data_IF_799496575425
#
_entry.id   IF_799496575425
#
_cell.length_a   1.000
_cell.length_b   1.000
_cell.length_c   1.000
_cell.angle_alpha   90.00
_cell.angle_beta   90.00
_cell.angle_gamma   90.00
#
_symmetry.space_group_name_H-M   'P 1'
#
loop_
_entity.id
_entity.type
_entity.pdbx_description
1 polymer ?
#
# COMPACT_ATOMS: atom_id res chain seq x y z
N UNK A 1 -10.37 24.08 -17.36
CA UNK A 1 -10.99 22.87 -16.43
C UNK A 1 -12.12 23.32 -16.39
N UNK A 2 -13.10 22.50 -16.51
CA UNK A 2 -14.28 22.17 -15.96
C UNK A 2 -14.19 22.46 -14.74
N UNK A 3 -14.64 22.91 -14.04
CA UNK A 3 -15.00 23.16 -11.97
C UNK A 3 -16.08 22.40 -12.02
N UNK A 4 -15.45 20.90 -11.58
CA UNK A 4 -16.49 19.99 -10.89
C UNK A 4 -16.68 20.35 -9.33
N UNK A 5 -17.48 21.06 -8.99
CA UNK A 5 -18.16 21.81 -7.81
C UNK A 5 -18.59 20.24 -7.14
N UNK A 6 -18.01 19.81 -6.21
CA UNK A 6 -18.40 18.63 -5.57
C UNK A 6 -17.90 18.90 -4.07
N UNK A 7 -18.73 18.75 -3.73
CA UNK A 7 -18.50 18.92 -1.75
C UNK A 7 -17.62 17.52 -1.34
N UNK A 8 -16.71 18.54 -1.06
CA UNK A 8 -15.43 17.48 -0.47
C UNK A 8 -15.13 17.94 1.22
N UNK A 9 -14.75 16.67 2.02
CA UNK A 9 -14.40 17.04 3.24
C UNK A 9 -13.16 18.46 3.34
N UNK A 10 -13.12 18.97 4.40
CA UNK A 10 -11.68 19.48 4.07
C UNK A 10 -10.51 18.74 4.09
N UNK A 11 -10.41 17.19 4.75
CA UNK A 11 -9.05 16.57 4.20
C UNK A 11 -8.79 16.30 3.07
N UNK A 12 -10.15 15.51 2.35
CA UNK A 12 -10.33 16.13 0.88
C UNK A 12 -9.67 16.62 -0.15
N UNK A 13 -10.11 17.69 0.32
CA UNK A 13 -9.33 19.13 -0.30
C UNK A 13 -8.26 19.30 0.37
N UNK A 14 -7.18 18.99 1.09
CA UNK A 14 -5.95 18.65 1.17
C UNK A 14 -5.60 17.94 0.64
N UNK A 15 -5.96 16.05 0.76
CA UNK A 15 -5.23 15.74 -0.60
C UNK A 15 -5.58 16.25 -2.05
N UNK A 16 -6.34 16.67 -2.23
CA UNK A 16 -6.27 16.95 -3.94
C UNK A 16 -5.28 17.86 -3.93
N UNK A 17 -4.84 19.11 -3.30
CA UNK A 17 -3.58 19.54 -3.37
C UNK A 17 -2.50 19.03 -3.38
N UNK A 18 -2.66 18.02 -2.38
CA UNK A 18 -1.00 16.98 -2.32
C UNK A 18 -0.87 16.37 -3.57
N UNK A 19 -1.91 15.50 -4.47
CA UNK A 19 -2.10 14.55 -5.27
C UNK A 19 -1.96 15.42 -6.47
N UNK A 20 -2.35 17.04 -6.50
CA UNK A 20 -1.65 18.04 -7.41
C UNK A 20 -0.29 18.18 -7.33
N UNK A 21 0.52 18.80 -5.81
CA UNK A 21 1.66 19.19 -5.98
C UNK A 21 2.69 17.57 -5.87
N UNK A 22 2.76 17.08 -5.41
CA UNK A 22 3.59 16.01 -5.25
C UNK A 22 3.14 14.52 -6.22
N UNK A 23 4.67 13.83 -6.36
CA UNK A 23 4.20 12.85 -6.93
C UNK A 23 3.95 11.28 -6.45
N UNK A 24 4.24 11.12 -5.49
CA UNK A 24 3.89 10.20 -5.14
C UNK A 24 3.27 10.50 -3.42
N UNK A 25 1.58 10.20 -2.80
CA UNK A 25 1.37 11.02 -2.10
C UNK A 25 0.39 9.22 -1.51
N UNK A 26 0.78 9.42 0.02
CA UNK A 26 0.72 8.12 0.50
C UNK A 26 -1.05 8.97 1.43
N UNK A 27 -2.14 8.54 1.40
CA UNK A 27 -3.49 8.41 2.35
C UNK A 27 -3.97 7.39 3.61
N UNK A 28 -3.21 7.83 4.42
CA UNK A 28 -3.29 6.70 5.56
C UNK A 28 -4.24 7.24 6.48
N UNK A 29 -4.97 6.11 7.82
CA UNK A 29 -5.73 6.60 8.46
C UNK A 29 -6.97 5.66 8.15
N UNK A 30 -7.92 5.84 9.30
CA UNK A 30 -8.81 4.95 9.56
C UNK A 30 -9.62 4.66 8.53
N UNK A 31 -10.48 3.78 8.66
CA UNK A 31 -11.73 3.30 7.90
C UNK A 31 -12.70 4.31 7.48
N UNK A 32 -13.26 4.16 6.18
CA UNK A 32 -14.49 4.81 5.53
C UNK A 32 -13.98 6.90 5.57
N UNK A 33 -12.62 6.72 5.83
CA UNK A 33 -12.52 8.53 5.91
C UNK A 33 -12.55 8.72 4.69
N UNK A 34 -12.75 8.50 3.62
CA UNK A 34 -13.65 8.82 1.87
C UNK A 34 -11.56 9.24 1.48
N UNK A 35 -10.68 7.72 1.64
CA UNK A 35 -9.46 7.70 1.12
C UNK A 35 -9.47 7.24 -0.72
N UNK A 36 -10.33 6.35 -0.61
CA UNK A 36 -10.33 5.47 -2.12
C UNK A 36 -11.15 6.67 -2.95
N UNK A 37 -12.42 6.89 -2.11
CA UNK A 37 -12.84 7.52 -3.04
C UNK A 37 -12.21 9.12 -3.63
N UNK A 38 -11.18 9.49 -2.81
CA UNK A 38 -10.74 11.20 -3.38
C UNK A 38 -9.51 10.78 -4.10
N UNK A 39 -8.65 9.54 -4.00
CA UNK A 39 -7.91 8.95 -4.76
C UNK A 39 -7.93 8.70 -6.64
N UNK A 40 -9.17 7.57 -6.00
CA UNK A 40 -10.68 7.65 -7.15
C UNK A 40 -10.76 8.76 -7.98
N UNK A 41 -10.85 9.36 -7.59
CA UNK A 41 -11.57 10.72 -8.33
C UNK A 41 -10.35 11.94 -9.00
N UNK A 42 -9.13 11.99 -7.96
CA UNK A 42 -8.07 12.13 -9.07
C UNK A 42 -7.56 11.42 -10.12
N UNK A 43 -7.64 10.21 -10.05
CA UNK A 43 -7.25 9.30 -11.28
C UNK A 43 -8.17 9.60 -12.31
N UNK A 44 -9.91 9.81 -11.95
CA UNK A 44 -10.71 9.50 -12.91
C UNK A 44 -10.26 11.03 -13.92
N UNK A 45 -10.23 12.62 -13.28
CA UNK A 45 -9.93 13.26 -13.24
C UNK A 45 -8.83 14.06 -14.54
N UNK A 46 -7.76 12.96 -14.20
CA UNK A 46 -6.99 12.51 -14.87
C UNK A 46 -6.80 12.04 -16.23
N UNK A 47 -7.72 10.97 -16.34
CA UNK A 47 -8.19 10.25 -17.48
C UNK A 47 -9.30 11.17 -18.18
N UNK A 48 -9.85 12.02 -17.82
CA UNK A 48 -11.10 12.61 -18.67
C UNK A 48 -9.84 14.08 -18.90
N UNK A 49 -8.88 14.40 -18.29
CA UNK A 49 -8.26 15.50 -19.02
C UNK A 49 -6.90 15.71 -19.83
N UNK A 50 -6.52 14.30 -19.87
CA UNK A 50 -5.17 14.06 -20.57
C UNK A 50 -6.18 12.96 -21.47
N UNK A 51 -5.66 13.04 -22.73
CA UNK A 51 -6.04 12.64 -24.22
C UNK A 51 -5.12 11.69 -24.12
N UNK A 52 -5.65 10.20 -24.12
CA UNK A 52 -5.17 8.89 -25.11
C UNK A 52 -4.31 8.18 -23.69
N UNK A 53 -4.34 8.72 -22.64
CA UNK A 53 -3.51 8.25 -21.25
C UNK A 53 -3.89 6.80 -20.88
N UNK A 54 -2.55 6.13 -19.69
CA UNK A 54 -3.31 5.02 -19.14
C UNK A 54 -3.46 5.48 -18.18
N UNK A 55 -4.02 4.89 -17.20
CA UNK A 55 -3.84 5.22 -15.65
C UNK A 55 -4.13 3.36 -15.38
N UNK A 56 -3.55 3.20 -13.78
CA UNK A 56 -3.48 1.57 -13.35
C UNK A 56 -4.52 2.14 -12.20
N UNK A 57 -5.89 1.17 -11.59
CA UNK A 57 -5.74 1.17 -10.42
C UNK A 57 -5.81 -0.47 -9.43
N UNK A 58 -4.76 -0.85 -8.24
CA UNK A 58 -4.34 -2.16 -8.24
C UNK A 58 -4.22 -2.20 -6.71
N UNK A 59 -4.60 -3.74 -6.60
CA UNK A 59 -4.92 -4.30 -5.09
C UNK A 59 -4.06 -4.86 -5.01
N UNK A 60 -3.50 -5.62 -3.77
CA UNK A 60 -3.15 -7.34 -3.61
C UNK A 60 -4.22 -8.34 -4.52
N UNK A 61 -5.34 -8.31 -4.07
CA UNK A 61 -6.19 -9.49 -4.69
C UNK A 61 -6.90 -8.63 -6.05
N UNK A 62 -7.03 -9.04 -7.25
CA UNK A 62 -7.67 -8.93 -7.91
C UNK A 62 -9.42 -9.02 -7.94
N UNK A 63 -10.01 -9.89 -7.17
CA UNK A 63 -11.29 -9.91 -7.47
C UNK A 63 -11.46 -9.16 -6.00
N UNK A 64 -10.77 -8.60 -5.22
CA UNK A 64 -10.99 -7.51 -3.85
C UNK A 64 -11.08 -6.68 -5.25
N UNK A 65 -9.96 -6.14 -6.08
CA UNK A 65 -10.30 -4.69 -6.72
C UNK A 65 -11.19 -4.72 -7.63
N UNK A 66 -11.71 -5.50 -8.33
CA UNK A 66 -13.00 -5.86 -9.19
C UNK A 66 -14.31 -5.82 -8.07
N UNK A 67 -14.33 -5.88 -6.63
CA UNK A 67 -15.24 -5.63 -6.01
C UNK A 67 -15.36 -4.37 -5.56
N UNK A 68 -14.52 -4.07 -4.67
CA UNK A 68 -15.25 -2.60 -4.04
C UNK A 68 -14.00 -1.34 -5.25
N UNK A 69 -13.22 -1.60 -6.16
CA UNK A 69 -13.27 -0.66 -6.92
C UNK A 69 -14.35 -1.07 -8.24
N UNK A 70 -14.55 -1.72 -8.93
CA UNK A 70 -15.15 -1.61 -10.26
C UNK A 70 -16.67 -1.89 -9.26
N UNK A 71 -17.35 -2.32 -9.21
CA UNK A 71 -18.82 -2.09 -8.42
C UNK A 71 -19.32 -1.43 -7.38
N UNK A 72 -18.58 -0.97 -6.71
CA UNK A 72 -18.50 0.15 -5.52
C UNK A 72 -18.14 1.65 -5.56
N UNK A 73 -16.77 2.07 -5.91
CA UNK A 73 -16.43 2.60 -5.64
C UNK A 73 -16.26 4.23 -6.92
N UNK A 74 -15.79 3.20 -8.44
CA UNK A 74 -15.88 3.83 -9.59
C UNK A 74 -16.97 4.18 -9.85
N UNK A 75 -18.00 3.37 -9.94
CA UNK A 75 -19.44 4.08 -10.57
C UNK A 75 -19.68 5.23 -9.55
N UNK A 76 -19.48 5.60 -8.49
CA UNK A 76 -19.86 6.82 -7.55
C UNK A 76 -18.85 7.97 -7.92
N UNK A 77 -17.73 7.43 -8.01
CA UNK A 77 -16.83 8.64 -8.51
C UNK A 77 -17.44 9.08 -10.43
N UNK A 78 -17.63 7.90 -11.02
CA UNK A 78 -17.91 8.27 -12.73
C UNK A 78 -19.46 9.16 -12.51
N UNK A 79 -20.40 9.00 -11.83
CA UNK A 79 -21.46 9.42 -11.13
C UNK A 79 -21.54 11.29 -10.79
N UNK A 80 -20.62 11.29 -10.09
CA UNK A 80 -20.34 12.34 -9.38
C UNK A 80 -19.68 13.47 -10.45
N UNK A 81 -18.67 12.86 -11.07
CA UNK A 81 -18.24 13.67 -12.23
C UNK A 81 -18.99 13.71 -13.49
N UNK A 82 -20.51 13.23 -13.57
CA UNK A 82 -21.32 12.97 -14.48
C UNK A 82 -20.60 12.45 -15.96
N UNK A 83 -19.89 11.66 -15.52
CA UNK A 83 -19.28 10.43 -16.97
C UNK A 83 -19.39 9.24 -16.61
N UNK A 84 -20.65 8.89 -15.98
CA UNK A 84 -21.49 7.37 -16.15
C UNK A 84 -21.90 6.75 -17.39
N UNK A 85 -22.53 7.96 -18.05
CA UNK A 85 -23.14 7.49 -18.99
C UNK A 85 -22.42 7.23 -20.36
N UNK A 86 -21.18 7.30 -20.20
CA UNK A 86 -19.90 7.98 -21.41
C UNK A 86 -18.84 6.94 -21.43
N UNK A 87 -18.69 6.36 -20.11
CA UNK A 87 -17.38 5.75 -19.84
C UNK A 87 -18.07 3.73 -19.92
N UNK A 88 -17.26 3.06 -20.75
CA UNK A 88 -17.86 1.85 -20.84
C UNK A 88 -16.70 0.90 -20.04
N UNK A 89 -16.83 -0.06 -19.26
CA UNK A 89 -16.89 -1.01 -18.86
C UNK A 89 -16.15 -1.85 -19.30
N UNK A 90 -15.01 -2.68 -20.19
CA UNK A 90 -14.30 -3.54 -20.53
C UNK A 90 -14.17 -4.52 -19.52
N UNK A 91 -15.22 -6.07 -19.61
CA UNK A 91 -15.22 -6.70 -18.55
C UNK A 91 -13.84 -8.16 -18.92
N UNK A 92 -13.42 -7.65 -20.47
CA UNK A 92 -12.62 -9.08 -20.47
C UNK A 92 -11.46 -8.69 -20.35
N UNK A 93 -10.80 -7.21 -20.51
CA UNK A 93 -9.46 -6.93 -19.86
C UNK A 93 -9.54 -5.96 -18.59
N UNK A 94 -10.97 -5.52 -18.23
CA UNK A 94 -10.80 -4.98 -17.25
C UNK A 94 -10.05 -3.56 -16.85
N UNK A 95 -10.66 -2.79 -17.87
CA UNK A 95 -10.27 -1.15 -18.00
C UNK A 95 -11.39 -0.36 -18.32
N UNK A 96 -11.60 0.57 -17.86
CA UNK A 96 -12.14 1.87 -18.43
C UNK A 96 -12.35 2.64 -19.12
N UNK A 97 -13.18 2.90 -20.45
CA UNK A 97 -12.62 3.27 -21.27
C UNK A 97 -12.97 4.55 -21.76
N UNK A 98 -12.48 5.71 -22.11
CA UNK A 98 -13.05 6.76 -22.07
C UNK A 98 -13.61 7.49 -23.23
N UNK A 99 -14.46 8.19 -23.14
CA UNK A 99 -14.49 8.66 -25.15
C UNK A 99 -13.52 9.49 -25.70
N UNK A 100 -12.53 10.09 -24.50
CA UNK A 100 -11.05 11.07 -25.22
C UNK A 100 -10.27 9.66 -25.63
N UNK A 101 -10.22 8.40 -25.64
CA UNK A 101 -8.80 7.29 -25.91
C UNK A 101 -8.37 6.73 -24.62
N UNK A 102 -8.75 8.10 -23.45
CA UNK A 102 -8.09 7.60 -22.41
C UNK A 102 -8.74 6.17 -21.39
N UNK A 103 -7.76 5.52 -20.79
CA UNK A 103 -8.19 4.24 -20.04
C UNK A 103 -7.64 4.19 -18.73
N UNK A 104 -8.89 3.44 -17.92
CA UNK A 104 -7.83 3.01 -15.90
C UNK A 104 -8.26 1.26 -16.30
N UNK A 105 -7.34 0.80 -16.23
CA UNK A 105 -6.81 -0.55 -15.94
C UNK A 105 -7.12 -0.68 -14.22
N UNK A 106 -7.56 -2.27 -13.96
CA UNK A 106 -7.78 -2.52 -12.68
C UNK A 106 -6.87 -3.55 -12.84
N UNK A 107 -6.31 -3.77 -11.57
CA UNK A 107 -5.28 -4.96 -11.99
C UNK A 107 -5.27 -5.56 -10.32
N UNK A 108 -4.77 -6.62 -10.43
CA UNK A 108 -4.20 -7.62 -9.00
C UNK A 108 -2.94 -8.23 -9.37
N UNK A 109 -2.22 -8.25 -7.86
CA UNK A 109 -1.22 -8.85 -7.54
C UNK A 109 -0.38 -10.15 -7.09
N UNK A 110 -1.64 -11.26 -7.55
CA UNK A 110 -2.02 -12.28 -6.78
C UNK A 110 -2.21 -13.18 -7.69
N UNK A 111 -2.24 -12.66 -8.96
CA UNK A 111 -2.17 -13.39 -10.14
C UNK A 111 -0.94 -13.18 -11.05
N UNK A 112 0.46 -14.24 -11.13
CA UNK A 112 1.36 -13.69 -12.18
C UNK A 112 1.11 -13.26 -13.56
N UNK A 113 0.23 -13.78 -14.36
CA UNK A 113 0.19 -13.81 -15.66
C UNK A 113 -0.54 -11.87 -16.17
N UNK A 114 -1.56 -11.70 -14.85
CA UNK A 114 -2.21 -11.08 -14.57
C UNK A 114 -1.36 -9.44 -14.70
N UNK A 115 0.03 -9.97 -13.34
CA UNK A 115 0.92 -9.12 -13.27
C UNK A 115 1.52 -8.99 -14.29
N UNK A 116 1.68 -9.73 -15.19
CA UNK A 116 3.11 -9.28 -16.68
C UNK A 116 2.30 -8.87 -17.46
N UNK A 117 1.13 -8.98 -17.61
CA UNK A 117 0.32 -8.24 -18.51
C UNK A 117 0.31 -6.84 -17.98
N UNK A 118 0.03 -6.48 -17.04
CA UNK A 118 0.28 -5.13 -16.18
C UNK A 118 1.51 -4.54 -16.50
N UNK A 119 2.26 -5.14 -16.39
CA UNK A 119 3.89 -4.75 -16.49
C UNK A 119 4.57 -4.80 -18.08
N UNK A 120 3.99 -5.16 -18.81
CA UNK A 120 4.16 -5.20 -20.54
C UNK A 120 3.47 -3.33 -20.50
N UNK A 121 2.91 -2.43 -19.78
CA UNK A 121 2.23 -1.36 -19.92
C UNK A 121 2.91 -0.14 -19.23
N UNK A 122 2.80 1.04 -19.25
CA UNK A 122 3.25 2.08 -18.91
C UNK A 122 2.04 3.22 -18.53
N UNK A 123 1.97 3.43 -17.43
CA UNK A 123 0.89 4.76 -16.76
C UNK A 123 1.35 6.21 -16.49
N UNK A 124 0.35 6.76 -16.70
CA UNK A 124 0.44 7.97 -16.38
C UNK A 124 0.39 8.40 -14.46
N UNK A 125 -0.60 7.96 -14.40
CA UNK A 125 -0.95 7.51 -12.75
C UNK A 125 -1.20 5.85 -12.04
N UNK A 126 -0.67 5.55 -11.48
CA UNK A 126 -1.14 4.35 -10.46
C UNK A 126 -1.58 4.79 -9.22
N UNK A 127 -2.51 4.36 -8.75
CA UNK A 127 -3.13 3.93 -7.40
C UNK A 127 -2.83 3.02 -7.09
N UNK A 128 -2.24 2.50 -5.98
CA UNK A 128 -2.08 1.47 -4.94
C UNK A 128 -3.25 1.20 -4.06
N UNK A 129 -4.10 0.60 -4.00
CA UNK A 129 -5.49 0.59 -3.12
C UNK A 129 -5.05 -0.95 -1.86
N UNK A 130 -5.02 -0.14 -0.71
CA UNK A 130 -5.04 -1.06 0.55
C UNK A 130 -3.46 -1.61 0.57
N UNK A 131 -2.48 -0.84 0.51
CA UNK A 131 -1.03 -1.06 -0.22
C UNK A 131 -0.48 -1.94 1.17
N UNK A 132 -1.73 -1.91 2.66
CA UNK A 132 -0.91 -2.40 3.71
C UNK A 132 -0.72 -4.07 3.69
N UNK A 133 -1.24 -4.82 2.15
CA UNK A 133 -1.19 -6.16 1.83
C UNK A 133 -0.30 -6.15 1.13
N UNK A 134 0.12 -5.33 0.49
CA UNK A 134 0.95 -5.33 -0.51
C UNK A 134 2.87 -5.23 -0.23
N UNK A 135 3.93 -6.34 -0.58
CA UNK A 135 5.10 -6.24 -0.25
C UNK A 135 6.11 -4.97 -1.01
N UNK A 136 7.37 -4.62 -0.35
CA UNK A 136 7.83 -3.64 -1.11
C UNK A 136 8.14 -3.90 -2.17
N UNK A 137 8.47 -5.13 -2.38
CA UNK A 137 9.37 -5.66 -4.27
C UNK A 137 8.35 -4.87 -5.22
N UNK A 138 6.88 -5.54 -4.98
CA UNK A 138 5.93 -5.49 -5.56
C UNK A 138 5.41 -3.71 -5.50
N UNK A 139 5.73 -3.03 -4.95
CA UNK A 139 5.67 -1.55 -4.96
C UNK A 139 6.89 -0.98 -5.50
N UNK A 140 8.21 -1.33 -5.41
CA UNK A 140 9.07 -0.97 -6.67
C UNK A 140 8.74 -1.23 -7.75
N UNK A 141 8.39 -2.86 -8.24
CA UNK A 141 8.12 -3.01 -9.35
C UNK A 141 6.90 -2.26 -10.13
N UNK A 142 6.07 -1.50 -9.52
CA UNK A 142 5.01 -0.78 -9.51
C UNK A 142 5.59 0.61 -10.07
N UNK A 143 6.11 1.71 -9.77
CA UNK A 143 7.23 2.36 -9.31
C UNK A 143 7.63 2.89 -10.84
N UNK A 144 7.95 1.62 -11.63
CA UNK A 144 8.80 1.11 -13.25
C UNK A 144 8.24 1.51 -13.85
N UNK A 145 6.76 1.38 -13.98
CA UNK A 145 5.41 1.46 -14.46
C UNK A 145 5.07 3.03 -14.97
N UNK A 146 5.16 3.80 -13.77
CA UNK A 146 4.89 5.40 -13.42
C UNK A 146 5.77 6.02 -14.81
N UNK A 147 5.01 6.24 -15.91
CA UNK A 147 6.10 6.86 -17.14
C UNK A 147 4.82 7.36 -17.73
N UNK A 148 4.46 8.38 -17.68
CA UNK A 148 3.45 9.50 -18.58
C UNK A 148 4.09 9.85 -19.72
N UNK A 149 3.16 10.08 -20.85
CA UNK A 149 3.58 10.87 -21.96
C UNK A 149 4.48 12.34 -21.38
N UNK A 150 5.10 12.86 -22.31
CA UNK A 150 5.93 14.35 -21.99
C UNK A 150 4.71 15.35 -21.92
N UNK A 151 5.07 16.12 -20.61
CA UNK A 151 4.06 17.49 -20.38
C UNK A 151 3.28 16.93 -19.50
N UNK A 152 3.17 15.31 -19.06
CA UNK A 152 2.03 15.25 -18.77
C UNK A 152 2.96 14.66 -16.42
N UNK A 153 2.60 15.00 -15.43
CA UNK A 153 3.08 14.83 -14.46
C UNK A 153 3.01 13.41 -13.70
N UNK A 154 4.12 12.75 -13.59
CA UNK A 154 3.54 11.33 -12.73
C UNK A 154 2.99 11.55 -11.61
N UNK A 155 2.11 10.40 -11.38
CA UNK A 155 1.23 10.45 -9.93
C UNK A 155 0.79 9.32 -9.76
N UNK A 156 1.48 8.48 -8.38
CA UNK A 156 1.28 7.81 -7.55
C UNK A 156 0.66 7.96 -5.93
N UNK A 157 -0.87 7.27 -6.18
CA UNK A 157 -1.11 7.35 -5.16
C UNK A 157 -1.06 6.05 -4.46
N UNK A 158 -1.03 5.71 -3.04
CA UNK A 158 -1.05 5.14 -2.19
C UNK A 158 -2.12 5.26 -1.44
N UNK A 159 -3.41 4.14 -0.90
CA UNK A 159 -3.81 4.12 0.55
C UNK A 159 -3.91 2.94 1.11
N UNK A 160 -3.94 2.97 2.42
CA UNK A 160 -3.86 1.89 3.52
C UNK A 160 -4.62 2.22 4.73
N UNK A 161 -5.09 1.21 5.43
CA UNK A 161 -5.32 1.83 6.98
C UNK A 161 -4.36 1.60 7.78
N UNK A 162 -3.46 1.97 8.60
CA UNK A 162 -2.00 1.73 8.92
C UNK A 162 -1.64 0.07 9.62
N UNK A 163 -0.48 -0.72 9.31
CA UNK A 163 -0.04 -1.94 9.34
C UNK A 163 0.41 -1.59 10.88
N UNK A 164 1.32 -3.00 11.17
CA UNK A 164 2.64 -2.64 11.85
C UNK A 164 3.87 -1.52 11.60
N UNK A 165 4.41 -1.25 12.70
CA UNK A 165 5.77 -0.44 11.98
C UNK A 165 6.90 -0.70 11.20
N UNK A 166 6.84 -1.84 11.44
CA UNK A 166 7.74 -3.13 10.22
C UNK A 166 7.38 -3.04 8.88
N UNK A 167 6.39 -2.34 8.37
CA UNK A 167 5.48 -2.30 7.00
C UNK A 167 6.19 -1.12 6.39
N UNK A 168 7.02 -1.41 5.20
CA UNK A 168 7.60 -0.33 4.17
C UNK A 168 7.30 1.35 4.51
N UNK A 169 5.50 1.23 4.44
CA UNK A 169 4.98 2.51 3.99
C UNK A 169 5.03 3.48 5.89
N UNK A 170 5.17 2.46 6.37
CA UNK A 170 6.04 3.10 7.94
C UNK A 170 7.40 3.52 7.58
N UNK A 171 8.08 3.02 7.04
CA UNK A 171 9.72 3.37 6.73
C UNK A 171 9.58 4.45 5.93
N UNK A 172 8.64 4.56 4.55
CA UNK A 172 9.26 5.70 3.87
C UNK A 172 8.24 7.10 4.01
N UNK A 173 6.70 7.15 4.54
CA UNK A 173 6.09 8.13 4.93
C UNK A 173 6.56 8.57 5.69
N UNK A 174 6.59 7.85 7.59
CA UNK A 174 7.09 8.20 8.61
C UNK A 174 8.34 8.33 9.46
N UNK A 175 9.06 7.48 9.06
CA UNK A 175 10.65 7.69 9.19
C UNK A 175 11.36 7.86 8.33
N UNK A 176 11.19 8.65 6.94
CA UNK A 176 11.42 9.03 5.56
C UNK A 176 12.58 8.39 5.29
N UNK A 177 12.28 7.02 5.39
CA UNK A 177 13.83 6.41 4.87
C UNK A 177 13.03 4.88 4.44
N UNK A 178 13.87 4.63 3.14
CA UNK A 178 13.72 3.42 2.16
C UNK A 178 13.99 2.14 3.40
N UNK A 179 13.36 1.07 2.41
CA UNK A 179 13.92 -0.35 3.83
C UNK A 179 15.30 -0.77 3.78
N UNK A 180 15.69 0.10 2.63
CA UNK A 180 17.22 -0.19 2.52
C UNK A 180 18.44 0.72 3.26
N UNK A 181 17.52 1.82 3.60
CA UNK A 181 18.31 3.00 4.47
C UNK A 181 18.47 3.93 3.89
N UNK A 182 18.17 4.05 2.35
CA UNK A 182 18.37 4.95 1.84
C UNK A 182 17.58 6.85 1.99
N UNK A 183 18.00 7.39 2.04
CA UNK A 183 16.98 8.72 2.29
C UNK A 183 15.09 8.90 1.44
N UNK A 184 14.22 9.13 1.62
CA UNK A 184 13.11 9.63 0.73
C UNK A 184 13.51 11.19 0.23
N UNK A 185 13.17 11.09 -1.19
CA UNK A 185 14.03 12.53 -1.72
C UNK A 185 12.67 13.72 -1.04
N UNK A 186 12.95 14.73 -0.61
CA UNK A 186 12.47 15.81 -0.43
C UNK A 186 11.64 16.06 -1.80
N UNK A 187 10.18 16.78 -1.69
CA UNK A 187 9.03 17.44 -2.67
C UNK A 187 8.54 16.17 -3.33
N UNK A 188 8.84 15.37 -3.58
CA UNK A 188 8.21 14.71 -4.63
C UNK A 188 7.07 13.53 -3.47
N UNK A 189 7.84 13.02 -1.94
CA UNK A 189 6.95 12.28 -1.41
C UNK A 189 5.77 12.88 -0.69
N UNK A 190 5.07 13.14 -0.36
CA UNK A 190 3.53 13.36 0.91
C UNK A 190 3.22 12.46 1.28
N UNK A 191 2.06 12.99 2.65
CA UNK A 191 1.33 11.72 2.91
C UNK A 191 0.25 12.86 3.96
N UNK A 192 -0.89 11.93 3.77
CA UNK A 192 -1.61 12.23 4.51
C UNK A 192 -2.97 11.99 5.33
N UNK A 193 -2.91 11.91 6.74
CA UNK A 193 -3.46 11.39 7.58
C UNK A 193 -5.31 11.89 7.93
N UNK A 194 -6.30 10.68 7.08
CA UNK A 194 -7.54 11.02 6.84
C UNK A 194 -8.58 9.98 7.89
N UNK A 195 -9.23 10.16 8.82
CA UNK A 195 -10.06 9.44 9.87
C UNK A 195 -11.20 9.43 9.75
N UNK A 196 -12.20 8.48 10.27
CA UNK A 196 -13.59 8.69 10.20
C UNK A 196 -14.56 10.06 10.33
N UNK A 197 -13.56 10.41 11.57
CA UNK A 197 -14.07 11.85 11.95
C UNK A 197 -14.13 13.20 10.75
N UNK A 198 -13.35 12.95 10.18
CA UNK A 198 -12.64 13.69 9.24
C UNK A 198 -14.01 13.63 7.66
N UNK A 199 -14.76 12.22 8.38
CA UNK A 199 -15.88 12.10 6.82
C UNK A 199 -17.20 12.21 7.37
N UNK A 200 -17.32 12.61 8.51
CA UNK A 200 -18.17 12.73 9.56
C UNK A 200 -19.91 12.59 8.76
N UNK A 201 -20.02 14.05 8.27
CA UNK A 201 -20.77 14.01 6.94
C UNK A 201 -21.54 12.99 5.74
N UNK A 202 -20.52 12.06 5.82
CA UNK A 202 -20.76 10.86 4.95
C UNK A 202 -21.03 9.33 5.26
N UNK A 203 -20.88 9.37 6.74
CA UNK A 203 -21.11 8.56 7.62
C UNK A 203 -22.50 8.16 8.50
N UNK A 204 -23.20 7.19 8.55
CA UNK A 204 -24.01 7.56 10.06
C UNK A 204 -23.31 7.42 11.33
N UNK A 205 -24.78 8.35 12.46
CA UNK A 205 -23.93 8.64 13.52
C UNK A 205 -23.25 7.68 14.30
N UNK A 206 -24.39 5.96 13.85
CA UNK A 206 -23.80 4.94 14.55
C UNK A 206 -22.36 4.49 14.23
N UNK A 207 -22.02 4.57 13.10
CA UNK A 207 -20.48 4.15 12.28
C UNK A 207 -19.67 4.36 13.34
N UNK A 208 -19.57 5.24 13.68
CA UNK A 208 -17.95 6.05 14.53
C UNK A 208 -18.31 5.41 15.98
N UNK A 209 -19.18 6.08 17.05
CA UNK A 209 -19.73 5.80 18.29
C UNK A 209 -20.51 4.62 18.51
N UNK A 210 -21.24 3.55 17.46
CA UNK A 210 -21.78 2.50 17.83
C UNK A 210 -20.70 1.40 17.17
N UNK A 211 -20.09 1.60 16.14
CA UNK A 211 -19.10 0.14 15.94
C UNK A 211 -17.91 0.29 15.79
N UNK A 212 -16.43 1.52 15.49
CA UNK A 212 -15.49 1.65 15.81
C UNK A 212 -15.38 2.10 16.89
N UNK A 213 -15.53 2.42 17.84
CA UNK A 213 -15.71 3.04 19.38
C UNK A 213 -15.53 1.69 20.04
N UNK A 214 -16.68 0.60 19.51
CA UNK A 214 -16.41 -0.57 20.35
C UNK A 214 -15.34 -1.77 19.71
N UNK A 215 -14.88 -1.70 19.04
CA UNK A 215 -13.80 -1.98 18.34
C UNK A 215 -12.39 -2.71 19.47
N UNK A 216 -11.68 -3.50 19.51
CA UNK A 216 -10.93 -3.60 20.78
C UNK A 216 -9.90 -2.83 20.21
N UNK A 217 -8.99 -2.59 21.45
CA UNK A 217 -8.07 -0.96 21.62
C UNK A 217 -6.94 -0.69 20.45
N UNK A 218 -6.49 -2.93 19.73
CA UNK A 218 -5.62 -2.10 18.60
C UNK A 218 -6.23 -1.93 17.38
N UNK A 219 -7.92 -2.58 17.18
CA UNK A 219 -8.51 -2.46 16.03
C UNK A 219 -8.76 -1.15 15.70
N UNK A 220 -9.09 -0.51 17.14
CA UNK A 220 -9.74 1.03 17.28
C UNK A 220 -8.63 2.19 17.16
N UNK A 221 -7.40 1.74 17.50
CA UNK A 221 -5.90 2.47 17.25
C UNK A 221 -5.80 2.30 15.70
N UNK A 222 -5.86 1.51 14.53
CA UNK A 222 -5.83 1.35 13.77
C UNK A 222 -7.28 1.41 12.73
N UNK A 223 -8.13 1.29 13.03
CA UNK A 223 -9.34 1.80 11.94
C UNK A 223 -10.11 3.16 12.51
N UNK A 224 -10.14 3.25 13.70
CA UNK A 224 -10.62 4.82 14.05
C UNK A 224 -9.98 5.67 13.68
N UNK A 225 -8.86 5.96 14.91
CA UNK A 225 -7.60 7.12 15.37
C UNK A 225 -6.36 6.98 14.30
N UNK A 226 -6.57 5.51 13.29
CA UNK A 226 -5.80 5.78 11.83
C UNK A 226 -4.11 5.56 12.35
N UNK A 227 -3.77 5.26 13.17
CA UNK A 227 -2.28 5.11 13.76
C UNK A 227 -1.73 3.92 13.29
N UNK A 228 -0.33 3.89 13.14
CA UNK A 228 0.22 2.46 13.11
C UNK A 228 0.41 1.81 14.83
N UNK A 229 0.06 0.66 13.96
CA UNK A 229 -0.34 -0.63 15.57
C UNK A 229 1.37 -0.42 16.19
N UNK A 230 1.63 -0.87 17.23
CA UNK A 230 2.86 -1.47 17.34
C UNK A 230 2.65 -2.78 17.08
N UNK A 231 3.40 -3.80 17.00
CA UNK A 231 3.43 -5.17 16.75
C UNK A 231 2.56 -5.89 17.81
N UNK A 232 1.21 -5.03 18.29
CA UNK A 232 0.60 -6.32 19.08
C UNK A 232 0.27 -7.84 18.82
N UNK A 233 0.73 -8.55 19.12
CA UNK A 233 0.62 -10.01 18.75
C UNK A 233 1.79 -10.81 18.02
N UNK A 234 2.86 -9.78 17.70
CA UNK A 234 4.21 -10.69 17.36
C UNK A 234 5.05 -11.11 18.40
N UNK A 235 5.67 -12.11 17.91
CA UNK A 235 6.65 -13.22 19.34
C UNK A 235 7.37 -12.00 19.82
N UNK A 236 7.72 -10.74 18.69
CA UNK A 236 9.42 -10.29 19.18
C UNK A 236 8.35 -8.82 19.19
N UNK A 237 8.97 -7.64 19.75
CA UNK A 237 8.81 -6.48 19.77
C UNK A 237 10.00 -6.35 19.58
N UNK A 238 10.23 -4.49 18.61
CA UNK A 238 11.64 -4.46 18.44
C UNK A 238 12.01 -3.39 19.48
N UNK A 239 11.52 -2.78 20.60
CA UNK A 239 11.37 -1.88 21.75
C UNK A 239 12.72 -3.46 22.74
N UNK A 240 12.26 -4.78 22.30
CA UNK A 240 12.83 -5.77 23.27
C UNK A 240 14.32 -6.03 22.58
N UNK A 241 14.89 -5.80 21.38
CA UNK A 241 15.86 -6.10 20.92
C UNK A 241 17.06 -5.00 20.61
N UNK A 242 18.03 -5.27 21.64
CA UNK A 242 19.06 -4.91 21.79
C UNK A 242 20.10 -5.13 21.26
N UNK A 243 20.96 -4.31 20.56
CA UNK A 243 22.85 -4.05 19.74
C UNK A 243 23.48 -4.16 21.12
N UNK A 244 23.98 -5.07 21.22
CA UNK A 244 25.53 -5.22 21.83
C UNK A 244 26.71 -6.41 21.35
N UNK A 245 27.86 -6.02 21.67
CA UNK A 245 28.87 -6.94 21.61
C UNK A 245 28.55 -8.37 22.18
N UNK A 246 28.69 -9.67 21.18
CA UNK A 246 28.67 -10.79 21.29
C UNK A 246 29.61 -10.98 22.73
N UNK A 247 28.58 -12.07 23.56
CA UNK A 247 29.44 -12.03 24.84
C UNK A 247 30.48 -13.55 24.70
N UNK A 248 31.04 -13.50 25.38
CA UNK A 248 32.54 -14.37 25.24
C UNK A 248 32.30 -16.08 25.83
N UNK A 249 31.37 -15.48 26.47
CA UNK A 249 31.17 -17.11 27.18
C UNK A 249 29.64 -17.79 26.75
N UNK A 250 29.45 -17.97 25.91
CA UNK A 250 28.34 -18.39 25.06
C UNK A 250 27.87 -20.14 25.53
N UNK A 251 27.40 -20.61 26.59
CA UNK A 251 26.86 -22.29 26.89
C UNK A 251 26.30 -22.43 26.00
N UNK A 252 25.32 -22.31 24.87
CA UNK A 252 24.87 -23.00 23.98
C UNK A 252 24.60 -21.69 22.34
N UNK A 253 24.98 -22.58 21.60
CA UNK A 253 24.74 -21.96 20.09
C UNK A 253 23.87 -23.63 19.25
N UNK A 254 22.45 -22.47 18.57
CA UNK A 254 21.58 -23.24 17.90
C UNK A 254 21.47 -22.59 16.74
N UNK A 255 20.93 -23.07 15.31
CA UNK A 255 20.86 -22.82 14.22
C UNK A 255 19.24 -22.79 14.22
N UNK A 256 18.28 -22.37 13.91
CA UNK A 256 17.34 -22.38 13.46
C UNK A 256 16.88 -22.09 12.30
N UNK A 257 16.05 -23.44 11.68
CA UNK A 257 15.76 -23.63 10.16
C UNK A 257 15.01 -23.34 10.09
N UNK A 258 13.86 -22.63 9.02
CA UNK A 258 12.07 -22.72 8.62
C UNK A 258 12.46 -22.89 7.15
N UNK A 259 12.24 -23.85 6.72
CA UNK A 259 12.06 -24.54 5.12
C UNK A 259 11.05 -23.85 4.50
N UNK A 260 11.08 -23.07 3.25
CA UNK A 260 10.15 -22.72 2.28
C UNK A 260 9.35 -24.11 1.92
N UNK A 261 8.36 -24.19 1.72
CA UNK A 261 7.71 -25.24 0.96
C UNK A 261 7.60 -25.52 -0.71
N UNK A 262 8.57 -24.28 -1.20
CA UNK A 262 8.65 -24.68 -2.90
C UNK A 262 9.96 -23.77 -2.63
N UNK A 263 10.96 -24.17 -4.12
CA UNK A 263 12.09 -23.08 -4.24
C UNK A 263 11.57 -22.31 -5.32
N UNK A 264 10.66 -21.52 -5.36
CA UNK A 264 10.37 -20.32 -5.92
C UNK A 264 9.25 -19.46 -4.78
N UNK A 265 9.26 -20.18 -3.64
CA UNK A 265 8.49 -19.01 -2.72
C UNK A 265 9.64 -18.17 -1.63
N UNK A 266 9.03 -18.10 -0.20
CA UNK A 266 9.38 -17.08 0.42
C UNK A 266 10.74 -17.81 0.78
N UNK A 267 11.58 -16.83 1.48
CA UNK A 267 13.09 -17.41 1.87
C UNK A 267 13.37 -18.24 2.68
N UNK A 268 14.03 -19.22 2.59
CA UNK A 268 14.34 -19.83 3.65
C UNK A 268 15.23 -19.56 4.77
N UNK A 269 14.34 -19.43 6.17
CA UNK A 269 14.87 -18.73 7.50
C UNK A 269 16.25 -19.43 8.20
N UNK A 270 17.31 -18.92 8.31
CA UNK A 270 18.26 -20.01 9.09
C UNK A 270 18.72 -18.57 10.17
N UNK A 271 18.46 -18.92 10.97
CA UNK A 271 18.95 -18.00 11.95
C UNK A 271 20.30 -18.53 12.89
N UNK A 272 21.02 -17.80 13.10
CA UNK A 272 21.83 -18.78 13.97
C UNK A 272 21.79 -17.50 15.73
N UNK A 273 21.43 -18.60 16.69
CA UNK A 273 21.12 -17.85 18.14
C UNK A 273 21.75 -18.48 18.74
N UNK A 274 21.91 -18.12 20.61
CA UNK A 274 23.00 -18.35 21.56
C UNK A 274 22.33 -18.29 22.72
N UNK A 275 22.76 -18.69 24.24
CA UNK A 275 22.39 -18.24 24.94
C UNK A 275 24.07 -18.58 25.95
N UNK A 276 24.18 -17.33 27.15
CA UNK A 276 25.01 -17.38 28.15
C UNK A 276 24.77 -18.00 29.52
N UNK A 277 23.22 -18.99 28.93
CA UNK A 277 22.24 -18.97 30.57
C UNK A 277 21.26 -17.97 31.49
N UNK A 278 21.70 -16.54 30.70
CA UNK A 278 21.20 -15.79 31.49
C UNK A 278 20.06 -15.03 31.01
N UNK A 279 20.77 -14.51 29.15
CA UNK A 279 20.35 -14.02 27.97
C UNK A 279 20.67 -15.04 26.90
N UNK A 280 19.69 -14.40 25.93
CA UNK A 280 19.77 -14.97 24.80
C UNK A 280 19.61 -14.22 23.77
N UNK A 281 20.52 -14.52 22.50
CA UNK A 281 21.48 -13.67 21.51
C UNK A 281 20.97 -14.18 19.72
N UNK A 282 20.45 -13.45 19.13
CA UNK A 282 20.93 -13.83 17.91
C UNK A 282 22.25 -12.75 17.38
N UNK A 283 22.89 -14.08 16.74
CA UNK A 283 23.89 -14.39 16.21
C UNK A 283 24.53 -13.52 14.68
N UNK A 284 23.52 -14.51 14.26
CA UNK A 284 23.88 -14.49 12.96
C UNK A 284 22.33 -14.35 11.79
N UNK A 285 22.09 -13.99 10.54
CA UNK A 285 20.85 -14.38 10.09
C UNK A 285 21.65 -14.24 8.12
N UNK A 286 21.32 -15.77 8.08
CA UNK A 286 22.21 -16.51 6.99
C UNK A 286 20.67 -16.69 5.74
N UNK A 287 19.31 -16.33 6.19
CA UNK A 287 18.42 -16.42 5.37
C UNK A 287 18.34 -16.47 3.82
N UNK A 288 18.10 -17.23 2.78
CA UNK A 288 18.39 -16.96 1.55
C UNK A 288 17.29 -17.51 0.68
N UNK A 289 16.78 -17.41 -0.44
CA UNK A 289 16.09 -17.52 -1.34
C UNK A 289 17.22 -18.95 -2.13
N UNK A 290 16.62 -19.85 -2.29
CA UNK A 290 17.76 -20.82 -2.74
C UNK A 290 16.70 -22.19 -2.81
N UNK A 291 17.52 -23.39 -3.22
CA UNK A 291 17.47 -25.04 -3.26
C UNK A 291 17.39 -25.22 -1.82
N UNK A 292 16.78 -26.79 -1.62
CA UNK A 292 17.38 -27.17 -0.02
C UNK A 292 18.80 -27.44 0.09
N UNK A 293 18.95 -27.72 -1.24
CA UNK A 293 21.13 -28.19 -1.43
C UNK A 293 21.47 -26.83 -0.87
N UNK A 294 21.47 -25.71 -1.39
CA UNK A 294 21.84 -24.41 -1.42
C UNK A 294 21.69 -23.99 0.68
N UNK A 295 20.46 -24.08 0.97
CA UNK A 295 20.13 -23.94 2.26
C UNK A 295 20.97 -25.08 3.48
N UNK A 296 20.92 -26.50 2.70
CA UNK A 296 21.89 -27.25 3.59
C UNK A 296 23.28 -26.72 3.69
N UNK A 297 24.12 -26.15 2.57
CA UNK A 297 25.04 -25.83 2.75
C UNK A 297 25.22 -24.19 3.94
N UNK A 298 24.19 -23.60 3.74
CA UNK A 298 24.23 -22.18 4.87
C UNK A 298 24.22 -22.89 6.27
N UNK A 299 24.24 -23.92 6.49
CA UNK A 299 23.45 -24.04 7.57
C UNK A 299 25.04 -25.03 8.59
#
# INVERSE_FOLDING_TARGET
MPNYNIAKTGKQTQAVKLLKDNKTVCLFGGSRSGKTFIALFAVVLRAINYIGTRHLVIRFRFSHAKQSICYDSMPDVLKVLKADTRVKLNKSDWFYEFPNGSTIWIGGLDDKERTEKILGNEFASIFLNEASQVSYDSHEMLTTRLNPPVGIKPLYIIDYNPPGKTHWGYSIFELRKFPDGRPVPEGDYARLKMNPHDNRENLSNDYIEGTLANLSAAKRKRFLDGDYGDDIGTLWRREWIRYQRQPDDLQRVVVGVDPTGSAGGDECGIVVSASDGVEYYVLDDYSLHGTPSEWAQAV
#
